data_IF_290406307527
#
_entry.id   IF_290406307527
#
_cell.length_a   1.000
_cell.length_b   1.000
_cell.length_c   1.000
_cell.angle_alpha   90.00
_cell.angle_beta   90.00
_cell.angle_gamma   90.00
#
_symmetry.space_group_name_H-M   'P 1'
#
loop_
_entity.id
_entity.type
_entity.pdbx_description
1 polymer ?
#
# COMPACT_ATOMS: atom_id res chain seq x y z
N UNK A 1 5.63 1.90 3.08
CA UNK A 1 5.64 0.94 3.87
C UNK A 1 7.03 1.19 3.35
N UNK A 2 8.08 1.54 5.14
CA UNK A 2 8.95 1.60 5.37
C UNK A 2 9.93 0.12 5.39
N UNK A 3 10.87 0.00 4.83
CA UNK A 3 11.56 -1.50 4.42
C UNK A 3 12.92 -1.63 5.61
N UNK A 4 13.61 -0.25 5.07
CA UNK A 4 14.89 -0.16 5.57
C UNK A 4 14.80 1.10 6.06
N UNK A 5 15.99 1.49 7.02
CA UNK A 5 16.21 2.61 7.30
C UNK A 5 17.45 3.29 7.34
N UNK A 6 18.45 4.06 6.36
CA UNK A 6 19.71 4.13 6.13
C UNK A 6 20.12 5.42 6.34
N UNK A 7 21.57 5.89 6.58
CA UNK A 7 21.74 7.07 6.89
C UNK A 7 23.14 7.40 5.78
N UNK A 8 23.26 8.30 4.80
CA UNK A 8 24.25 8.61 4.35
C UNK A 8 25.35 9.36 4.59
N UNK A 9 26.46 9.39 4.06
CA UNK A 9 27.63 10.33 4.92
C UNK A 9 27.48 11.75 5.05
N UNK A 10 26.62 12.14 4.34
CA UNK A 10 26.40 13.52 5.10
C UNK A 10 24.69 13.88 6.10
N UNK A 11 24.97 12.62 6.60
CA UNK A 11 23.79 12.71 8.05
C UNK A 11 22.64 12.37 7.12
N UNK A 12 22.20 12.50 6.21
CA UNK A 12 20.81 12.31 5.95
C UNK A 12 20.71 10.93 5.92
N UNK A 13 18.97 11.16 5.94
CA UNK A 13 18.14 9.73 6.03
C UNK A 13 17.60 8.96 4.95
N UNK A 14 17.32 7.85 4.53
CA UNK A 14 17.65 7.27 3.31
C UNK A 14 16.11 6.13 3.56
N UNK A 15 15.49 6.18 2.99
CA UNK A 15 14.31 4.93 3.64
C UNK A 15 14.46 4.42 2.39
N UNK A 16 14.09 3.24 2.31
CA UNK A 16 13.84 2.04 1.22
C UNK A 16 12.08 1.79 1.39
N UNK A 17 11.63 2.51 0.20
CA UNK A 17 9.89 2.28 0.78
C UNK A 17 9.20 1.46 -0.46
N UNK A 18 8.39 0.36 0.05
CA UNK A 18 7.59 0.05 -0.91
C UNK A 18 6.01 0.41 -0.98
N UNK A 19 5.63 0.62 -1.81
CA UNK A 19 4.71 1.66 -1.82
C UNK A 19 3.60 0.66 -2.55
N UNK A 20 1.97 1.25 -2.44
CA UNK A 20 1.48 0.74 -3.08
C UNK A 20 1.12 0.31 -4.50
N UNK A 21 1.51 1.45 -5.43
CA UNK A 21 1.69 1.50 -6.64
C UNK A 21 2.48 1.13 -7.12
N UNK A 22 4.00 0.26 -6.58
CA UNK A 22 4.74 -0.37 -6.62
C UNK A 22 4.64 -1.89 -6.69
N UNK A 23 3.58 -2.29 -5.51
CA UNK A 23 3.09 -3.15 -5.44
C UNK A 23 2.49 -3.88 -6.81
N UNK A 24 1.41 -3.39 -6.94
CA UNK A 24 0.47 -3.25 -8.23
C UNK A 24 1.04 -3.43 -9.04
N UNK A 25 2.20 -2.62 -9.60
CA UNK A 25 3.10 -2.34 -10.79
C UNK A 25 4.16 -3.87 -10.80
N UNK A 26 4.27 -4.54 -9.66
CA UNK A 26 5.15 -5.27 -9.77
C UNK A 26 6.91 -4.61 -9.94
N UNK A 27 7.20 -3.36 -9.22
CA UNK A 27 7.84 -2.42 -9.45
C UNK A 27 9.12 -2.68 -8.09
N UNK A 28 10.25 -2.82 -8.25
CA UNK A 28 11.14 -2.80 -6.73
C UNK A 28 10.56 -1.13 -5.79
N UNK A 29 11.15 -1.84 -4.53
CA UNK A 29 10.99 -0.98 -3.37
C UNK A 29 11.55 0.50 -4.00
N UNK A 30 11.80 1.79 -3.70
CA UNK A 30 12.29 2.73 -4.40
C UNK A 30 13.08 3.45 -2.70
N UNK A 31 14.32 4.01 -3.14
CA UNK A 31 14.90 5.01 -2.26
C UNK A 31 14.83 6.62 -2.41
N UNK A 32 14.29 6.96 -0.65
CA UNK A 32 13.93 8.43 -0.93
C UNK A 32 14.67 9.00 0.66
N UNK A 33 15.59 9.93 -0.18
CA UNK A 33 15.96 10.79 0.71
C UNK A 33 15.02 11.35 1.82
N UNK A 34 15.29 12.01 2.98
CA UNK A 34 14.58 12.70 3.94
C UNK A 34 15.58 13.26 4.91
N UNK A 35 15.61 14.90 5.65
CA UNK A 35 16.16 15.26 5.93
C UNK A 35 14.94 15.53 7.77
N UNK A 36 15.41 14.31 8.04
CA UNK A 36 14.86 13.88 9.27
C UNK A 36 15.51 13.15 10.82
N UNK A 37 15.28 13.97 11.93
CA UNK A 37 15.86 13.18 13.16
C UNK A 37 16.61 11.82 12.92
N UNK A 38 17.48 11.13 13.26
CA UNK A 38 17.76 9.66 13.90
C UNK A 38 16.93 9.72 14.79
N UNK A 39 16.33 8.04 13.72
CA UNK A 39 15.26 7.25 14.93
C UNK A 39 13.63 7.97 14.68
N UNK A 40 13.28 8.91 14.13
CA UNK A 40 12.34 9.65 13.79
C UNK A 40 11.31 8.27 13.14
N UNK A 41 11.82 7.88 12.26
CA UNK A 41 11.00 6.80 11.39
C UNK A 41 11.78 5.09 11.79
N UNK A 42 10.51 4.29 12.38
CA UNK A 42 11.04 2.85 12.49
C UNK A 42 10.47 2.05 11.13
N UNK A 43 11.46 1.02 10.70
CA UNK A 43 10.71 0.39 9.89
C UNK A 43 9.36 -0.36 10.18
N UNK A 44 9.08 -1.14 9.27
CA UNK A 44 7.64 -1.28 9.82
C UNK A 44 7.92 -2.86 9.64
N UNK A 45 7.22 -3.62 10.96
CA UNK A 45 7.48 -4.89 11.44
C UNK A 45 6.72 -5.76 10.63
N UNK A 46 6.68 -7.10 10.64
CA UNK A 46 6.06 -8.17 10.22
C UNK A 46 4.50 -8.44 10.30
N UNK A 47 4.41 -7.89 11.48
CA UNK A 47 2.91 -7.44 12.14
C UNK A 47 2.06 -6.41 10.95
N UNK A 48 2.93 -5.21 11.08
CA UNK A 48 2.81 -4.35 10.37
C UNK A 48 1.69 -4.85 8.56
N UNK A 49 2.97 -5.51 8.16
CA UNK A 49 2.58 -5.76 6.60
C UNK A 49 1.79 -6.81 6.69
N UNK A 50 1.57 -7.99 8.00
CA UNK A 50 0.10 -8.70 7.64
C UNK A 50 -0.96 -8.23 7.84
N UNK A 51 -1.14 -6.56 8.53
CA UNK A 51 -2.26 -6.08 8.98
C UNK A 51 -2.73 -5.65 7.52
N UNK A 52 -1.77 -5.15 6.85
CA UNK A 52 -2.01 -4.03 5.62
C UNK A 52 -2.21 -4.87 4.93
N UNK A 53 -2.02 -6.18 4.42
CA UNK A 53 -2.06 -7.12 3.84
C UNK A 53 -3.53 -7.92 3.74
N UNK A 54 -3.99 -8.18 5.00
CA UNK A 54 -5.32 -8.28 5.39
C UNK A 54 -6.16 -7.10 5.50
N UNK A 55 -6.32 -6.25 4.99
CA UNK A 55 -7.04 -4.67 4.87
C UNK A 55 -7.35 -4.86 3.72
N UNK A 56 -6.14 -5.06 2.98
CA UNK A 56 -6.25 -4.77 1.17
C UNK A 56 -7.02 -5.87 0.64
N UNK A 57 -6.66 -7.16 0.94
CA UNK A 57 -7.59 -8.59 0.87
C UNK A 57 -9.24 -8.39 1.08
N UNK A 58 -9.50 -7.73 2.37
CA UNK A 58 -10.82 -7.47 2.92
C UNK A 58 -11.53 -6.12 1.62
N UNK A 59 -10.92 -5.11 1.40
CA UNK A 59 -11.64 -4.21 0.41
C UNK A 59 -11.26 -4.78 -1.15
N UNK A 60 -10.51 -5.38 -1.55
CA UNK A 60 -10.56 -6.52 -2.77
C UNK A 60 -12.23 -6.90 -2.45
N UNK A 61 -12.21 -8.07 -1.37
CA UNK A 61 -12.81 -9.02 -1.37
C UNK A 61 -14.52 -8.18 -1.42
N UNK A 62 -14.58 -7.05 -0.73
CA UNK A 62 -15.85 -6.30 -0.43
C UNK A 62 -15.98 -5.52 -2.10
N UNK A 63 -14.94 -4.69 -2.89
CA UNK A 63 -15.13 -4.78 -3.83
C UNK A 63 -15.76 -5.59 -4.96
N UNK A 64 -15.32 -6.58 -4.90
CA UNK A 64 -15.65 -8.11 -5.82
C UNK A 64 -17.29 -8.59 -5.66
N UNK A 65 -17.58 -8.16 -4.59
CA UNK A 65 -19.01 -8.47 -3.90
C UNK A 65 -19.73 -7.37 -4.24
N UNK A 66 -19.54 -6.23 -4.14
CA UNK A 66 -20.16 -5.13 -4.70
C UNK A 66 -20.55 -4.81 -6.45
N UNK A 67 -19.56 -5.65 -7.30
CA UNK A 67 -19.61 -5.48 -8.39
C UNK A 67 -20.33 -6.86 -8.90
N UNK A 68 -20.20 -7.52 -8.38
CA UNK A 68 -21.84 -9.18 -8.88
C UNK A 68 -22.63 -8.97 -8.18
N UNK A 69 -22.65 -8.09 -7.42
CA UNK A 69 -24.60 -6.97 -7.02
C UNK A 69 -24.82 -6.13 -7.69
N UNK A 70 -23.90 -5.39 -8.28
CA UNK A 70 -24.13 -4.74 -9.27
C UNK A 70 -24.87 -5.10 -10.96
N UNK A 71 -23.69 -6.45 -11.17
CA UNK A 71 -24.26 -7.51 -12.08
C UNK A 71 -25.83 -7.95 -12.03
N UNK A 72 -25.94 -8.34 -11.02
CA UNK A 72 -27.22 -8.98 -10.71
C UNK A 72 -28.08 -8.20 -10.72
N UNK A 73 -27.98 -7.24 -9.99
CA UNK A 73 -29.44 -6.43 -10.20
C UNK A 73 -29.71 -6.21 -12.15
N UNK A 74 -30.87 -6.54 -12.04
CA UNK A 74 -31.82 -6.71 -12.95
C UNK A 74 -31.79 -5.00 -13.76
N UNK A 75 -31.48 -5.26 -14.95
CA UNK A 75 -30.99 -3.73 -16.12
C UNK A 75 -32.43 -3.08 -15.89
N UNK A 76 -31.87 -1.59 -15.67
CA UNK A 76 -32.74 -0.45 -15.89
C UNK A 76 -32.98 -0.67 -17.62
N UNK A 77 -33.85 -1.68 -17.62
CA UNK A 77 -34.72 -2.14 -18.87
C UNK A 77 -36.43 -1.98 -18.83
N UNK A 78 -36.81 -0.45 -18.42
CA UNK A 78 -38.05 -0.45 -18.81
C UNK A 78 -38.37 1.16 -17.65
N UNK A 79 -38.35 2.05 -18.47
CA UNK A 79 -39.27 2.97 -18.11
C UNK A 79 -39.32 3.54 -20.05
N UNK A 80 -40.23 3.33 -20.46
CA UNK A 80 -40.93 3.79 -21.56
C UNK A 80 -42.21 4.74 -20.66
#
# INVERSE_FOLDING_TARGET
MVLDVFTNDAGKTILRVQTVRNVFRRLNPEFVEFDLAPDAIEPAELSDLQCEVAGYKAALQQSIEDLVSLARAPGNGARR
#
